data_IF_705921173436
#
_entry.id   IF_705921173436
#
_cell.length_a   1.000
_cell.length_b   1.000
_cell.length_c   1.000
_cell.angle_alpha   90.00
_cell.angle_beta   90.00
_cell.angle_gamma   90.00
#
_symmetry.space_group_name_H-M   'P 1'
#
loop_
_entity.id
_entity.type
_entity.pdbx_description
1 polymer ?
#
# COMPACT_ATOMS: atom_id res chain seq x y z
N UNK A 1 8.86 28.03 -1.15
CA UNK A 1 9.98 28.03 -1.87
C UNK A 1 10.06 28.89 -2.77
N UNK A 2 11.26 29.75 -3.60
CA UNK A 2 11.28 30.56 -4.76
C UNK A 2 11.80 29.13 -5.78
N UNK A 3 11.28 29.47 -7.11
CA UNK A 3 11.28 28.34 -8.36
C UNK A 3 11.41 29.57 -9.76
N UNK A 4 12.43 29.01 -10.38
CA UNK A 4 12.87 29.68 -11.33
C UNK A 4 12.49 28.85 -12.60
N UNK A 5 11.35 28.28 -12.97
CA UNK A 5 11.23 27.29 -13.93
C UNK A 5 11.02 28.52 -15.20
N UNK A 6 10.98 28.27 -16.61
CA UNK A 6 10.46 28.94 -17.68
C UNK A 6 9.06 28.90 -18.14
N UNK A 7 8.88 29.81 -18.76
CA UNK A 7 7.28 29.73 -19.47
C UNK A 7 7.18 28.30 -20.28
N UNK A 8 8.13 28.37 -21.00
CA UNK A 8 8.41 27.18 -21.78
C UNK A 8 8.15 25.66 -21.20
N UNK A 9 8.48 25.37 -19.57
CA UNK A 9 8.63 24.42 -19.06
C UNK A 9 7.34 24.32 -18.23
N UNK A 10 6.90 25.49 -18.31
CA UNK A 10 5.35 25.77 -17.13
C UNK A 10 4.14 25.57 -18.15
N UNK A 11 4.13 25.32 -19.37
CA UNK A 11 3.32 24.87 -20.65
C UNK A 11 2.93 23.25 -19.76
N UNK A 12 4.23 22.72 -19.65
CA UNK A 12 3.67 21.32 -18.91
C UNK A 12 2.94 21.10 -17.98
N UNK A 13 2.25 20.23 -18.29
CA UNK A 13 0.50 20.34 -16.66
C UNK A 13 1.67 19.77 -15.51
N UNK A 14 2.42 18.54 -15.68
CA UNK A 14 3.38 18.16 -14.40
C UNK A 14 4.03 19.13 -13.96
N UNK A 15 4.96 19.63 -14.69
CA UNK A 15 5.72 21.15 -14.46
C UNK A 15 4.93 21.93 -13.47
N UNK A 16 3.86 22.32 -14.40
CA UNK A 16 3.47 23.33 -13.66
C UNK A 16 2.76 22.97 -12.12
N UNK A 17 2.25 22.07 -12.08
CA UNK A 17 1.52 21.45 -10.80
C UNK A 17 3.24 20.96 -9.69
N UNK A 18 4.17 20.27 -10.02
CA UNK A 18 5.47 20.24 -9.60
C UNK A 18 5.98 21.84 -8.96
N UNK A 19 6.14 22.88 -9.79
CA UNK A 19 5.83 24.07 -9.15
C UNK A 19 5.12 24.83 -7.99
N UNK A 20 3.86 24.32 -8.14
CA UNK A 20 3.02 24.84 -7.14
C UNK A 20 3.23 24.14 -6.08
N UNK A 21 3.78 22.70 -5.59
CA UNK A 21 4.08 22.07 -4.94
C UNK A 21 5.83 22.51 -4.15
N UNK A 22 6.15 23.04 -5.10
CA UNK A 22 7.28 23.36 -4.53
C UNK A 22 7.29 24.82 -4.20
N UNK A 23 6.72 26.10 -4.52
CA UNK A 23 6.21 26.53 -3.87
C UNK A 23 5.33 26.76 -2.20
N UNK A 24 4.57 25.83 -2.29
CA UNK A 24 4.06 25.33 -1.12
C UNK A 24 4.82 25.39 0.40
N UNK A 25 6.57 25.23 -0.15
CA UNK A 25 7.33 24.12 1.03
C UNK A 25 8.27 25.76 1.60
N UNK A 26 7.81 25.69 2.46
CA UNK A 26 8.72 27.15 3.51
C UNK A 26 9.71 26.43 4.18
N UNK A 27 10.70 25.31 3.86
CA UNK A 27 12.14 24.62 4.82
C UNK A 27 12.00 24.83 5.99
N UNK A 28 10.75 24.55 6.50
CA UNK A 28 10.75 24.44 7.81
C UNK A 28 11.58 23.36 9.07
N UNK A 29 11.66 22.06 8.22
CA UNK A 29 12.30 21.56 9.11
C UNK A 29 11.31 20.22 9.50
N UNK A 30 9.43 20.44 9.30
CA UNK A 30 9.51 19.58 10.62
C UNK A 30 8.87 18.52 9.86
N UNK A 31 8.96 18.11 8.69
CA UNK A 31 8.62 16.72 8.42
C UNK A 31 9.82 16.02 8.31
N UNK A 32 10.86 16.32 8.95
CA UNK A 32 12.24 15.77 9.38
C UNK A 32 11.95 14.30 10.35
N UNK A 33 11.48 14.96 11.21
CA UNK A 33 11.19 13.94 12.42
C UNK A 33 10.09 12.72 12.25
N UNK A 34 9.61 13.05 10.96
CA UNK A 34 8.30 11.73 10.81
C UNK A 34 8.75 11.21 9.80
N UNK A 35 10.22 11.21 8.93
CA UNK A 35 10.49 10.65 7.89
C UNK A 35 11.13 9.35 8.15
N UNK A 36 10.77 8.45 7.94
CA UNK A 36 11.91 7.37 8.61
C UNK A 36 12.98 6.77 7.71
N UNK A 37 13.59 7.57 6.99
CA UNK A 37 14.89 7.57 6.12
C UNK A 37 15.52 8.44 6.80
N UNK A 38 15.46 9.66 6.96
CA UNK A 38 15.65 10.68 8.07
C UNK A 38 16.03 10.24 9.59
N UNK A 39 15.22 9.64 10.09
CA UNK A 39 15.22 9.24 11.42
C UNK A 39 16.37 7.88 11.24
N UNK A 40 16.72 7.09 11.03
CA UNK A 40 17.61 6.11 10.65
C UNK A 40 19.04 6.72 9.70
N UNK A 41 19.06 7.50 8.95
CA UNK A 41 20.44 7.80 8.30
C UNK A 41 21.06 8.76 9.25
N UNK A 42 20.27 10.16 9.15
CA UNK A 42 20.88 11.53 9.80
C UNK A 42 21.09 12.45 8.55
N UNK A 43 21.05 11.93 7.67
CA UNK A 43 21.26 12.64 6.38
C UNK A 43 19.91 13.33 5.76
N UNK A 44 20.50 14.61 5.53
CA UNK A 44 19.45 15.27 4.78
C UNK A 44 18.99 14.66 3.60
N UNK A 45 19.63 14.67 2.76
CA UNK A 45 19.38 14.59 1.51
C UNK A 45 18.05 13.51 1.38
N UNK A 46 18.36 12.47 2.49
CA UNK A 46 17.01 11.30 2.99
C UNK A 46 16.13 12.17 3.54
N UNK A 47 16.11 13.34 3.69
CA UNK A 47 14.93 13.83 4.68
C UNK A 47 13.40 14.74 3.42
N UNK A 48 12.39 14.66 3.47
CA UNK A 48 11.43 14.73 2.53
C UNK A 48 12.10 16.68 2.22
N UNK A 49 12.41 17.66 2.78
CA UNK A 49 13.05 18.77 2.50
C UNK A 49 14.35 18.50 1.69
N UNK A 50 15.17 17.78 1.66
CA UNK A 50 16.41 17.59 1.19
C UNK A 50 15.56 16.70 -0.54
N UNK A 51 14.67 15.94 -0.45
CA UNK A 51 14.20 15.09 -1.57
C UNK A 51 13.72 16.34 -2.67
N UNK A 52 12.79 17.27 -1.95
CA UNK A 52 12.14 18.66 -1.83
C UNK A 52 13.50 19.58 -2.88
N UNK A 53 14.08 19.84 -2.29
CA UNK A 53 15.50 20.61 -3.18
C UNK A 53 16.09 19.62 -3.97
N UNK A 54 16.45 18.32 -4.42
CA UNK A 54 16.96 17.78 -5.10
C UNK A 54 16.09 17.35 -6.49
N UNK A 55 14.89 17.21 -6.34
CA UNK A 55 13.69 17.80 -7.42
C UNK A 55 13.31 18.68 -8.13
N UNK A 56 13.50 19.66 -7.23
CA UNK A 56 13.57 21.18 -7.34
C UNK A 56 14.98 21.49 -8.48
N UNK A 57 15.97 21.08 -8.32
CA UNK A 57 17.27 21.59 -8.85
C UNK A 57 17.22 20.62 -10.33
N UNK A 58 16.67 19.68 -10.13
CA UNK A 58 16.63 18.82 -11.35
C UNK A 58 15.78 19.39 -12.62
N UNK A 59 14.48 19.37 -12.08
CA UNK A 59 13.31 20.09 -12.70
C UNK A 59 13.71 21.47 -13.60
N UNK A 60 14.14 22.39 -12.97
CA UNK A 60 14.33 23.58 -13.23
C UNK A 60 15.62 23.89 -14.46
N UNK A 61 16.49 22.86 -13.68
CA UNK A 61 17.72 23.30 -15.02
C UNK A 61 17.49 21.88 -15.95
N UNK A 62 16.28 21.41 -16.60
CA UNK A 62 16.06 20.51 -17.23
C UNK A 62 16.76 19.32 -17.32
N UNK A 63 17.68 19.03 -16.37
CA UNK A 63 19.02 17.43 -15.81
C UNK A 63 18.34 16.29 -16.24
N UNK A 64 19.41 15.57 -16.97
CA UNK A 64 18.99 13.85 -16.54
C UNK A 64 19.72 13.80 -14.98
N UNK A 65 18.05 13.01 -14.31
CA UNK A 65 18.87 11.87 -12.84
C UNK A 65 20.24 11.88 -12.58
N UNK A 66 21.28 12.42 -12.05
CA UNK A 66 22.36 12.13 -10.97
C UNK A 66 22.14 10.57 -10.46
N UNK A 67 23.30 10.30 -10.29
CA UNK A 67 23.08 8.95 -9.06
C UNK A 67 23.03 9.39 -7.76
N UNK A 68 23.36 10.83 -7.59
CA UNK A 68 22.79 11.11 -6.18
C UNK A 68 21.64 11.39 -5.80
N UNK A 69 20.82 12.08 -6.99
CA UNK A 69 19.06 11.90 -6.78
C UNK A 69 18.82 10.73 -7.15
N UNK A 70 18.81 9.86 -7.86
CA UNK A 70 18.77 8.69 -7.74
C UNK A 70 18.20 7.75 -6.59
N UNK A 71 19.71 7.90 -5.98
CA UNK A 71 20.07 6.95 -4.81
C UNK A 71 19.31 7.49 -3.63
N UNK A 72 19.04 9.51 -3.27
CA UNK A 72 17.85 9.53 -2.40
C UNK A 72 16.15 9.43 -2.44
N UNK A 73 15.99 9.12 -3.82
CA UNK A 73 14.77 9.16 -4.45
C UNK A 73 14.42 7.90 -4.32
N UNK A 74 15.07 6.97 -4.85
CA UNK A 74 14.68 5.44 -4.58
C UNK A 74 14.78 4.98 -3.12
N UNK A 75 15.01 5.58 -2.04
CA UNK A 75 15.07 5.87 -0.82
C UNK A 75 13.90 6.32 0.31
N UNK A 76 12.77 6.48 -0.67
CA UNK A 76 12.12 7.42 -0.60
C UNK A 76 10.72 6.22 -0.29
N UNK A 77 10.40 5.34 0.77
CA UNK A 77 9.14 4.58 1.25
C UNK A 77 7.55 5.09 0.54
N UNK A 78 7.37 6.34 0.13
CA UNK A 78 6.04 7.22 -0.46
C UNK A 78 5.20 6.72 0.91
N UNK A 79 5.94 7.17 2.61
CA UNK A 79 5.08 6.41 3.59
C UNK A 79 4.29 7.66 3.36
N UNK A 80 4.32 8.93 3.47
CA UNK A 80 3.45 9.97 3.41
C UNK A 80 3.33 11.08 4.75
N UNK A 81 3.96 10.44 5.85
CA UNK A 81 4.42 10.95 6.81
C UNK A 81 4.33 12.95 7.15
N UNK A 82 5.46 13.21 6.07
CA UNK A 82 5.91 14.23 6.11
C UNK A 82 4.17 15.14 5.19
N UNK A 83 3.58 14.19 4.88
CA UNK A 83 2.08 15.32 4.17
C UNK A 83 1.41 15.63 5.74
N UNK A 84 1.17 14.80 6.17
CA UNK A 84 0.20 14.43 7.79
C UNK A 84 1.09 15.94 8.64
N UNK A 85 1.91 16.05 8.62
CA UNK A 85 2.92 16.56 9.53
C UNK A 85 3.10 18.43 8.68
N UNK A 86 2.92 18.41 7.70
CA UNK A 86 3.66 19.45 7.25
C UNK A 86 2.50 20.67 7.11
N UNK A 87 2.28 21.82 8.10
CA UNK A 87 1.64 22.56 8.20
C UNK A 87 1.67 24.17 6.87
N UNK A 88 2.38 23.67 6.03
CA UNK A 88 2.23 24.38 4.68
C UNK A 88 1.39 23.58 3.83
N UNK A 89 1.31 22.34 4.07
CA UNK A 89 0.58 21.34 3.40
C UNK A 89 0.90 20.75 1.53
N UNK A 90 1.89 20.93 1.63
CA UNK A 90 3.00 20.39 0.82
C UNK A 90 2.15 19.01 0.22
N UNK A 91 1.92 19.06 -0.96
CA UNK A 91 1.59 18.06 -1.44
C UNK A 91 2.91 16.71 -2.20
N UNK A 92 3.60 16.22 -1.29
CA UNK A 92 4.56 15.85 -1.57
C UNK A 92 4.89 14.54 -2.67
N UNK A 93 3.31 13.87 -2.32
CA UNK A 93 3.21 12.63 -2.88
C UNK A 93 3.05 12.84 -4.56
N UNK A 94 2.46 13.32 -4.98
CA UNK A 94 2.83 14.17 -6.31
C UNK A 94 4.01 14.77 -6.76
N UNK A 95 4.81 15.47 -6.50
CA UNK A 95 6.18 15.30 -6.63
C UNK A 95 7.34 14.29 -6.46
N UNK A 96 7.55 13.63 -5.53
CA UNK A 96 7.99 11.94 -5.50
C UNK A 96 7.47 11.34 -6.87
N UNK A 97 6.68 10.99 -7.10
CA UNK A 97 5.85 10.66 -7.82
C UNK A 97 6.77 11.12 -9.29
N UNK A 98 6.09 12.51 -10.01
CA UNK A 98 6.65 13.40 -10.80
C UNK A 98 8.35 13.15 -11.24
N UNK A 99 8.66 13.18 -9.60
CA UNK A 99 10.69 12.61 -9.84
C UNK A 99 10.93 11.30 -10.45
N UNK A 100 9.95 10.51 -9.92
CA UNK A 100 10.83 8.93 -10.53
C UNK A 100 9.95 8.61 -11.82
N UNK A 101 9.04 8.97 -12.35
CA UNK A 101 9.10 9.30 -13.53
C UNK A 101 10.06 9.72 -14.36
N UNK A 102 10.63 10.90 -14.16
CA UNK A 102 11.59 11.54 -14.66
C UNK A 102 13.24 10.70 -14.75
N UNK A 103 13.27 10.31 -13.60
CA UNK A 103 14.03 9.50 -13.10
C UNK A 103 14.42 8.25 -14.02
N UNK A 104 13.00 7.17 -14.27
CA UNK A 104 13.06 6.10 -15.11
C UNK A 104 13.46 6.58 -16.58
N UNK A 105 12.81 7.78 -17.20
CA UNK A 105 12.55 8.25 -18.29
C UNK A 105 14.33 8.83 -18.71
N UNK A 106 15.40 9.37 -17.51
CA UNK A 106 16.17 9.92 -18.11
C UNK A 106 17.94 9.45 -17.23
N UNK A 107 17.38 8.51 -16.22
CA UNK A 107 18.76 7.98 -15.74
C UNK A 107 18.89 6.49 -16.56
N UNK A 108 19.89 6.05 -16.91
CA UNK A 108 20.22 4.55 -16.73
C UNK A 108 21.02 4.32 -15.93
N UNK A 109 19.98 3.02 -15.04
CA UNK A 109 20.28 1.96 -13.99
C UNK A 109 21.34 0.84 -14.59
N UNK A 110 22.04 0.42 -13.77
CA UNK A 110 22.71 -0.97 -13.88
C UNK A 110 21.88 -1.88 -14.09
N UNK A 111 22.28 -2.83 -15.51
CA UNK A 111 21.75 -3.62 -16.21
C UNK A 111 21.15 -4.48 -14.55
N UNK A 112 21.91 -4.97 -13.60
CA UNK A 112 21.09 -5.74 -12.80
C UNK A 112 19.44 -5.41 -12.44
N UNK A 113 19.46 -3.86 -11.50
CA UNK A 113 18.30 -3.18 -11.25
C UNK A 113 17.55 -3.03 -12.30
N UNK A 114 17.50 -3.15 -13.45
CA UNK A 114 16.80 -3.27 -14.71
C UNK A 114 16.04 -4.05 -14.65
N UNK A 115 16.63 -5.12 -14.59
CA UNK A 115 16.42 -6.43 -14.55
C UNK A 115 15.40 -6.52 -13.31
N UNK A 116 15.59 -6.93 -12.53
CA UNK A 116 15.62 -6.92 -11.25
C UNK A 116 14.08 -5.97 -10.93
N UNK A 117 14.05 -4.96 -11.43
CA UNK A 117 12.94 -4.62 -11.39
C UNK A 117 11.53 -4.47 -12.69
N UNK A 118 12.26 -5.00 -13.62
CA UNK A 118 11.25 -5.85 -14.90
C UNK A 118 10.61 -6.52 -14.49
N UNK A 119 11.33 -7.98 -13.79
CA UNK A 119 10.73 -9.05 -13.21
C UNK A 119 9.66 -8.64 -12.03
N UNK A 120 9.74 -7.69 -11.25
CA UNK A 120 9.25 -7.85 -10.29
C UNK A 120 8.22 -6.91 -10.67
N UNK A 121 8.01 -5.72 -11.56
CA UNK A 121 6.77 -5.12 -12.22
C UNK A 121 5.89 -6.12 -13.09
N UNK A 122 6.67 -7.08 -13.47
CA UNK A 122 6.02 -8.07 -14.68
C UNK A 122 4.98 -9.77 -13.13
N UNK A 123 5.88 -9.80 -12.14
CA UNK A 123 5.82 -11.20 -11.84
C UNK A 123 4.79 -10.70 -10.80
N UNK A 124 5.04 -9.55 -10.03
CA UNK A 124 3.77 -9.27 -8.77
C UNK A 124 2.30 -8.68 -9.18
N UNK A 125 2.32 -7.77 -10.13
CA UNK A 125 0.91 -7.72 -10.60
C UNK A 125 0.50 -9.09 -11.04
N UNK A 126 1.03 -10.10 -11.29
CA UNK A 126 0.04 -11.15 -12.14
C UNK A 126 0.11 -12.18 -11.14
N UNK A 127 -1.16 -12.46 -10.64
CA UNK A 127 -1.30 -13.77 -9.59
C UNK A 127 -0.68 -15.22 -9.94
N UNK A 128 -0.93 -15.41 -11.47
CA UNK A 128 -0.38 -16.74 -11.85
C UNK A 128 1.01 -16.82 -12.38
N UNK A 129 1.39 -15.77 -12.53
CA UNK A 129 3.09 -15.41 -12.55
C UNK A 129 3.78 -15.64 -11.05
N UNK A 130 3.53 -14.93 -9.87
CA UNK A 130 3.75 -14.65 -8.54
C UNK A 130 3.47 -15.62 -7.94
N UNK A 131 2.32 -16.65 -7.85
CA UNK A 131 2.68 -18.07 -7.62
C UNK A 131 3.82 -18.92 -7.99
N UNK A 132 3.51 -19.06 -9.32
CA UNK A 132 5.02 -19.92 -9.97
C UNK A 132 6.17 -19.14 -9.68
N UNK A 133 6.56 -18.17 -9.25
CA UNK A 133 7.76 -17.30 -8.40
C UNK A 133 7.95 -17.91 -7.19
N UNK A 134 6.99 -17.39 -6.22
CA UNK A 134 6.80 -18.37 -4.95
C UNK A 134 7.11 -20.08 -4.90
N UNK A 135 6.84 -20.38 -5.90
CA UNK A 135 6.60 -22.21 -5.74
C UNK A 135 7.80 -22.42 -6.03
N UNK A 136 8.90 -22.25 -7.43
CA UNK A 136 9.94 -21.77 -8.05
C UNK A 136 11.39 -21.34 -6.12
N UNK A 137 10.84 -20.37 -5.60
CA UNK A 137 11.71 -19.86 -4.78
C UNK A 137 11.28 -20.20 -3.67
N UNK A 138 10.59 -21.30 -3.04
CA UNK A 138 10.40 -22.53 -1.82
C UNK A 138 11.07 -23.39 -2.09
N UNK A 139 11.80 -23.77 -3.01
CA UNK A 139 12.97 -24.55 -2.64
C UNK A 139 13.92 -23.44 -2.75
N UNK A 140 14.32 -22.36 -2.75
CA UNK A 140 15.71 -21.75 -3.26
C UNK A 140 15.70 -21.14 -1.49
N UNK A 141 14.82 -21.03 -0.44
CA UNK A 141 14.53 -20.38 0.44
C UNK A 141 16.00 -20.56 1.54
N UNK A 142 16.44 -21.63 1.55
CA UNK A 142 17.35 -22.40 2.19
C UNK A 142 18.72 -21.67 2.14
N UNK A 143 18.46 -21.13 0.78
CA UNK A 143 19.98 -20.90 0.09
C UNK A 143 20.27 -19.52 0.60
N UNK A 144 18.90 -18.87 0.89
CA UNK A 144 18.65 -17.48 1.26
C UNK A 144 19.94 -16.52 1.42
N UNK A 145 20.98 -17.22 3.09
CA UNK A 145 21.69 -16.61 3.61
C UNK A 145 23.28 -16.88 2.31
N UNK A 146 23.13 -17.65 1.54
CA UNK A 146 23.69 -18.02 0.07
C UNK A 146 24.22 -17.06 -0.61
N UNK A 147 22.86 -16.42 -1.12
CA UNK A 147 22.83 -15.32 -1.77
C UNK A 147 22.72 -13.97 -1.54
N UNK A 148 22.65 -14.05 0.34
CA UNK A 148 23.32 -12.80 0.77
C UNK A 148 24.99 -12.31 0.58
N UNK A 149 25.64 -13.79 0.75
CA UNK A 149 27.09 -13.42 0.95
C UNK A 149 27.68 -13.03 -0.08
N UNK A 150 26.82 -13.96 -1.38
CA UNK A 150 27.80 -13.68 -2.56
C UNK A 150 27.13 -12.27 -3.26
N UNK A 151 26.83 -11.16 -2.36
CA UNK A 151 26.16 -10.30 -2.86
C UNK A 151 24.82 -9.69 -3.63
N UNK A 152 23.89 -11.13 -3.55
CA UNK A 152 22.48 -10.97 -4.50
C UNK A 152 21.93 -10.58 -3.68
N UNK A 153 21.84 -9.46 -2.39
CA UNK A 153 21.30 -8.95 -1.61
C UNK A 153 19.59 -8.84 -2.04
N UNK A 154 18.72 -8.48 -2.67
CA UNK A 154 17.38 -8.58 -3.05
C UNK A 154 17.45 -10.02 -3.09
N UNK A 155 17.64 -10.81 -3.96
CA UNK A 155 17.40 -12.42 -4.21
C UNK A 155 17.38 -12.59 -2.73
N UNK A 156 18.16 -12.65 -1.79
CA UNK A 156 18.51 -12.78 -0.14
C UNK A 156 16.85 -12.45 0.65
N UNK A 157 16.64 -11.29 -0.02
CA UNK A 157 15.68 -10.23 0.39
C UNK A 157 14.30 -11.06 0.23
N UNK A 158 14.08 -10.69 -0.87
CA UNK A 158 13.39 -12.00 -1.44
C UNK A 158 12.03 -13.36 -1.29
N UNK A 159 13.58 -13.95 -0.78
CA UNK A 159 13.41 -15.66 -0.19
C UNK A 159 13.09 -15.31 1.43
N UNK A 160 13.75 -14.23 2.23
CA UNK A 160 13.45 -14.36 3.25
C UNK A 160 11.99 -13.58 3.36
N UNK A 161 11.10 -13.14 2.55
CA UNK A 161 9.82 -12.82 2.74
C UNK A 161 8.86 -13.99 2.05
N UNK A 162 9.22 -14.57 1.56
CA UNK A 162 8.39 -15.77 1.32
C UNK A 162 7.57 -16.62 2.25
N UNK A 163 6.37 -16.86 2.43
CA UNK A 163 5.49 -17.48 2.70
C UNK A 163 5.88 -18.77 3.43
N UNK A 164 5.86 -19.32 4.33
CA UNK A 164 6.06 -20.65 4.81
C UNK A 164 5.16 -21.79 3.80
N UNK A 165 3.65 -21.42 3.35
CA UNK A 165 3.13 -22.18 2.55
C UNK A 165 3.18 -21.33 1.39
N UNK A 166 2.65 -21.97 0.29
CA UNK A 166 2.41 -21.20 -0.88
C UNK A 166 0.80 -21.99 -1.03
N UNK A 167 -0.22 -20.66 -1.36
CA UNK A 167 -1.93 -21.43 -0.80
C UNK A 167 -1.96 -21.39 -2.71
N UNK A 168 -2.82 -22.27 -2.88
CA UNK A 168 -3.66 -21.91 -4.47
C UNK A 168 -4.85 -20.94 -4.76
N UNK A 169 -5.31 -21.08 -5.90
CA UNK A 169 -6.10 -20.12 -5.95
C UNK A 169 -7.74 -20.33 -5.19
N UNK A 170 -7.99 -19.53 -4.54
CA UNK A 170 -8.99 -19.18 -3.48
C UNK A 170 -10.61 -19.37 -4.59
N UNK A 171 -11.60 -20.35 -3.92
CA UNK A 171 -13.27 -19.66 -4.30
C UNK A 171 -13.73 -17.90 -4.75
N UNK A 172 -12.49 -17.64 -4.30
CA UNK A 172 -12.87 -15.81 -3.98
C UNK A 172 -12.28 -15.15 -4.62
N UNK A 173 -11.30 -15.78 -5.64
CA UNK A 173 -11.09 -15.41 -6.78
C UNK A 173 -10.66 -15.54 -8.29
N UNK A 174 -10.75 -14.21 -8.66
CA UNK A 174 -10.92 -13.91 -10.08
C UNK A 174 -12.32 -12.93 -9.89
N UNK A 175 -13.28 -12.78 -11.00
CA UNK A 175 -14.55 -12.23 -11.52
C UNK A 175 -15.32 -13.00 -11.03
N UNK A 176 -16.65 -12.11 -9.87
CA UNK A 176 -18.16 -13.39 -9.65
C UNK A 176 -18.49 -12.28 -8.81
N UNK A 177 -20.04 -12.48 -8.82
CA UNK A 177 -20.76 -11.79 -7.47
C UNK A 177 -21.00 -12.54 -6.03
N UNK A 178 -21.22 -12.58 -5.24
CA UNK A 178 -21.31 -12.95 -3.85
C UNK A 178 -22.81 -12.09 -3.65
N UNK A 179 -23.83 -12.91 -3.37
CA UNK A 179 -25.37 -12.39 -3.14
C UNK A 179 -25.36 -12.23 -1.48
N UNK A 180 -26.05 -11.08 -1.29
CA UNK A 180 -26.03 -10.49 0.06
C UNK A 180 -27.16 -12.05 0.75
N UNK A 181 -26.82 -12.52 1.97
CA UNK A 181 -27.52 -13.10 3.15
C UNK A 181 -28.91 -12.30 2.95
N UNK A 182 -29.85 -12.76 2.55
CA UNK A 182 -31.31 -12.31 2.51
C UNK A 182 -31.53 -10.53 1.83
N UNK A 183 -32.04 -9.99 2.74
CA UNK A 183 -32.67 -8.80 1.16
C UNK A 183 -31.48 -7.97 1.22
N UNK A 184 -30.99 -7.58 -0.30
CA UNK A 184 -29.75 -7.03 -0.45
C UNK A 184 -30.45 -5.47 -0.41
N UNK A 185 -29.63 -4.78 0.33
CA UNK A 185 -29.79 -3.45 0.82
C UNK A 185 -28.54 -2.72 0.20
N UNK A 186 -27.62 -3.00 -0.40
CA UNK A 186 -26.38 -2.21 -0.95
C UNK A 186 -25.83 -3.56 -1.78
N UNK A 187 -24.92 -2.77 -3.00
CA UNK A 187 -24.30 -3.60 -4.12
C UNK A 187 -22.40 -2.70 -3.98
N UNK A 188 -21.73 -3.37 -3.56
CA UNK A 188 -20.28 -2.76 -3.39
C UNK A 188 -19.34 -3.77 -4.51
N UNK A 189 -17.99 -2.92 -5.06
CA UNK A 189 -17.40 -3.42 -5.77
C UNK A 189 -16.21 -4.12 -4.74
N UNK A 190 -15.71 -5.08 -4.72
CA UNK A 190 -14.53 -5.35 -3.95
C UNK A 190 -12.94 -5.70 -5.17
N UNK A 191 -12.20 -4.74 -4.39
CA UNK A 191 -10.69 -4.94 -5.37
C UNK A 191 -10.46 -6.44 -4.70
N UNK A 192 -10.04 -7.55 -5.80
CA UNK A 192 -8.98 -8.35 -5.78
C UNK A 192 -7.64 -8.34 -5.17
N UNK A 193 -7.03 -7.42 -6.03
CA UNK A 193 -5.93 -6.91 -5.63
C UNK A 193 -4.60 -8.38 -6.02
N UNK A 194 -3.59 -8.22 -6.75
CA UNK A 194 -2.55 -8.90 -6.58
C UNK A 194 -1.52 -9.89 -6.24
N UNK A 195 -1.24 -9.07 -5.38
CA UNK A 195 -0.44 -9.92 -3.91
C UNK A 195 -1.05 -10.44 -2.98
N UNK A 196 -2.08 -9.74 -2.60
CA UNK A 196 -3.38 -10.20 -1.50
C UNK A 196 -3.69 -11.72 -1.99
N UNK A 197 -4.14 -11.70 -2.99
CA UNK A 197 -4.74 -12.78 -3.53
C UNK A 197 -4.13 -13.99 -3.47
N UNK A 198 -3.03 -14.02 -3.93
CA UNK A 198 -1.70 -14.82 -3.31
C UNK A 198 -0.95 -15.02 -2.15
N UNK A 199 -1.01 -14.01 -1.44
CA UNK A 199 -0.33 -14.81 -0.07
C UNK A 199 -1.08 -14.10 0.86
N UNK A 200 -2.37 -13.46 1.09
CA UNK A 200 -3.71 -14.04 1.90
C UNK A 200 -4.90 -13.79 1.32
N UNK A 201 -5.29 -15.04 0.42
CA UNK A 201 -6.71 -14.65 0.04
C UNK A 201 -7.85 -15.04 0.88
N UNK A 202 -7.60 -15.45 2.31
CA UNK A 202 -8.41 -15.24 3.31
C UNK A 202 -9.20 -13.78 3.95
N UNK A 203 -8.58 -13.15 3.60
CA UNK A 203 -8.39 -10.97 4.05
C UNK A 203 -9.63 -11.39 2.77
N UNK A 204 -9.95 -11.43 1.27
CA UNK A 204 -11.05 -10.78 0.82
C UNK A 204 -12.18 -11.55 0.93
N UNK A 205 -11.68 -13.45 1.32
CA UNK A 205 -13.16 -14.13 1.61
C UNK A 205 -13.50 -13.44 3.37
N UNK A 206 -12.84 -13.14 4.14
CA UNK A 206 -13.40 -12.15 5.42
C UNK A 206 -14.34 -11.28 5.09
N UNK A 207 -13.81 -10.44 4.41
CA UNK A 207 -14.53 -8.84 3.76
C UNK A 207 -15.72 -9.35 2.56
N UNK A 208 -15.53 -10.44 2.09
CA UNK A 208 -17.31 -11.23 1.62
C UNK A 208 -18.32 -11.33 2.07
N UNK A 209 -17.40 -12.43 3.16
CA UNK A 209 -18.45 -13.05 4.61
C UNK A 209 -19.45 -11.65 5.54
N UNK A 210 -18.53 -11.07 5.75
CA UNK A 210 -18.47 -9.70 6.91
C UNK A 210 -20.03 -8.88 5.77
N UNK A 211 -19.80 -8.64 4.49
CA UNK A 211 -20.51 -7.79 3.73
C UNK A 211 -21.62 -8.47 3.84
N UNK A 212 -21.53 -9.82 3.00
CA UNK A 212 -23.05 -10.78 2.37
C UNK A 212 -23.50 -10.94 3.65
N UNK A 213 -23.14 -11.04 5.10
CA UNK A 213 -23.92 -11.00 5.93
C UNK A 213 -24.98 -9.82 6.43
N UNK A 214 -24.23 -9.02 5.89
CA UNK A 214 -24.79 -7.57 6.38
C UNK A 214 -25.75 -6.75 5.31
N UNK A 215 -26.47 -8.06 3.95
CA UNK A 215 -26.99 -7.48 3.21
C UNK A 215 -26.35 -6.38 2.31
N UNK A 216 -25.60 -6.98 1.93
CA UNK A 216 -24.69 -6.82 0.62
C UNK A 216 -24.15 -7.48 -0.59
N UNK A 217 -24.52 -7.18 -1.34
CA UNK A 217 -24.30 -7.95 -2.40
C UNK A 217 -22.44 -7.64 -2.89
N UNK A 218 -21.66 -8.24 -3.09
CA UNK A 218 -20.29 -7.84 -3.18
C UNK A 218 -19.59 -8.55 -4.46
N UNK A 219 -19.45 -7.98 -5.68
CA UNK A 219 -18.81 -8.08 -6.98
C UNK A 219 -17.27 -7.87 -6.86
N UNK A 220 -16.70 -8.49 -7.21
CA UNK A 220 -15.08 -9.02 -8.17
C UNK A 220 -15.52 -8.16 -9.60
N UNK A 221 -14.77 -7.72 -9.92
CA UNK A 221 -15.38 -7.20 -11.60
C UNK A 221 -14.74 -7.55 -12.69
N UNK A 222 -13.18 -8.61 -12.03
CA UNK A 222 -11.96 -9.19 -12.73
C UNK A 222 -11.00 -7.58 -13.13
N UNK A 223 -10.85 -6.57 -12.39
CA UNK A 223 -10.18 -5.43 -12.44
C UNK A 223 -8.65 -5.61 -12.86
N UNK A 224 -8.11 -6.54 -12.12
CA UNK A 224 -6.67 -6.81 -12.04
C UNK A 224 -6.50 -5.92 -10.74
N UNK A 225 -4.92 -5.58 -11.09
CA UNK A 225 -3.81 -4.74 -10.20
C UNK A 225 -4.27 -3.36 -10.25
N UNK A 226 -4.23 -2.80 -9.55
CA UNK A 226 -4.69 -1.35 -9.19
C UNK A 226 -3.38 -0.44 -9.64
N UNK A 227 -2.46 -0.63 -9.93
CA UNK A 227 -1.14 -0.06 -10.77
C UNK A 227 -0.21 0.55 -9.46
N UNK A 228 -0.95 0.72 -8.24
CA UNK A 228 0.16 1.19 -7.44
C UNK A 228 1.81 0.73 -7.35
N UNK A 229 1.86 -0.67 -7.73
CA UNK A 229 3.19 -1.19 -7.62
C UNK A 229 4.42 -0.60 -8.70
N UNK A 230 3.79 -0.33 -9.88
CA UNK A 230 4.85 -0.22 -10.60
C UNK A 230 4.72 1.64 -11.03
N UNK A 231 3.55 2.10 -10.34
CA UNK A 231 3.55 3.41 -10.48
C UNK A 231 4.54 4.05 -9.13
N UNK A 232 4.89 3.23 -8.14
CA UNK A 232 5.93 3.75 -7.02
C UNK A 232 7.49 3.42 -8.08
N UNK A 233 7.25 2.53 -8.99
CA UNK A 233 8.74 2.38 -9.76
C UNK A 233 9.09 3.17 -11.01
N UNK A 234 8.06 4.31 -10.78
CA UNK A 234 8.23 5.75 -11.96
C UNK A 234 7.82 4.87 -13.04
N UNK A 235 7.34 3.71 -13.54
CA UNK A 235 6.93 3.49 -14.81
C UNK A 235 5.14 3.64 -14.78
N UNK A 236 5.39 5.35 -15.10
CA UNK A 236 4.13 5.74 -15.40
C UNK A 236 3.09 4.98 -16.35
N UNK A 237 3.69 5.05 -17.30
CA UNK A 237 2.53 4.46 -18.53
C UNK A 237 1.75 2.84 -18.42
N UNK A 238 3.25 1.96 -17.21
CA UNK A 238 2.18 0.68 -17.22
C UNK A 238 1.12 0.71 -15.83
N UNK A 239 1.46 2.11 -15.01
CA UNK A 239 0.49 2.05 -13.83
C UNK A 239 -0.90 2.77 -14.82
N UNK A 240 -0.82 3.74 -15.40
CA UNK A 240 -2.29 4.44 -16.42
C UNK A 240 -2.84 3.24 -16.94
N UNK A 241 -2.05 2.34 -17.69
CA UNK A 241 -2.39 1.28 -18.14
C UNK A 241 -3.52 0.16 -17.22
N UNK A 242 -2.98 -0.03 -16.07
CA UNK A 242 -3.21 -0.77 -15.08
C UNK A 242 -4.71 -0.28 -14.15
N UNK A 243 -4.26 0.93 -14.04
CA UNK A 243 -5.81 1.98 -14.01
C UNK A 243 -6.95 2.09 -14.79
N UNK A 244 -6.26 2.46 -15.87
CA UNK A 244 -7.79 2.50 -17.29
C UNK A 244 -8.49 1.02 -17.01
N UNK A 245 -7.99 -0.07 -17.23
CA UNK A 245 -8.29 -1.47 -16.88
C UNK A 245 -9.17 -1.83 -15.92
N UNK A 246 -8.67 -1.07 -14.84
CA UNK A 246 -9.58 -1.29 -13.32
C UNK A 246 -10.84 -0.18 -13.40
N UNK A 247 -10.67 1.05 -13.84
CA UNK A 247 -11.82 1.90 -14.16
C UNK A 247 -12.70 1.28 -15.08
N UNK A 248 -12.33 0.89 -15.80
CA UNK A 248 -13.33 0.37 -16.86
C UNK A 248 -14.01 -1.05 -16.62
N UNK A 249 -13.66 -1.93 -15.66
CA UNK A 249 -14.41 -2.99 -14.95
C UNK A 249 -15.48 -2.52 -14.25
N UNK A 250 -14.97 -1.37 -13.15
CA UNK A 250 -15.66 -0.26 -12.21
C UNK A 250 -16.86 0.18 -13.01
N UNK A 251 -16.28 1.02 -14.00
CA UNK A 251 -17.51 1.62 -14.53
C UNK A 251 -19.22 1.01 -15.19
N UNK A 252 -18.20 -0.23 -16.15
CA UNK A 252 -19.16 -1.36 -16.39
C UNK A 252 -20.45 -1.91 -15.32
N UNK A 253 -19.74 -2.01 -13.99
CA UNK A 253 -20.59 -2.38 -12.86
C UNK A 253 -21.10 -1.13 -12.19
N UNK A 254 -20.70 -0.11 -12.13
CA UNK A 254 -21.70 1.45 -12.08
C UNK A 254 -22.95 2.11 -13.20
N UNK A 255 -22.53 1.34 -14.66
CA UNK A 255 -23.34 1.68 -15.62
C UNK A 255 -24.62 1.17 -15.44
N UNK A 256 -24.09 -0.30 -14.72
CA UNK A 256 -25.52 -1.52 -15.47
C UNK A 256 -26.31 -1.13 -14.27
N UNK A 257 -25.53 -1.81 -12.94
CA UNK A 257 -26.75 -2.33 -11.36
C UNK A 257 -26.22 -1.03 -10.60
N UNK A 258 -25.51 -0.10 -10.74
CA UNK A 258 -24.90 0.34 -10.10
C UNK A 258 -24.06 -0.14 -9.00
N UNK A 259 -22.61 0.77 -8.13
CA UNK A 259 -22.15 0.67 -7.01
C UNK A 259 -22.50 1.90 -6.17
N UNK A 260 -22.82 1.35 -4.55
CA UNK A 260 -22.57 2.05 -3.71
C UNK A 260 -21.16 2.47 -3.25
N UNK A 261 -20.55 1.90 -3.77
CA UNK A 261 -18.66 1.92 -2.94
C UNK A 261 -17.57 0.73 -3.36
N UNK A 262 -16.23 1.52 -4.07
CA UNK A 262 -15.39 0.37 -4.26
C UNK A 262 -14.87 0.08 -3.16
N UNK A 263 -14.55 -0.99 -2.44
CA UNK A 263 -14.00 -1.54 -1.77
C UNK A 263 -12.71 -2.18 -1.51
N UNK A 264 -11.63 -1.49 -0.54
CA UNK A 264 -10.34 -1.83 -0.67
C UNK A 264 -9.65 -2.42 0.80
N UNK A 265 -8.96 -3.60 0.38
CA UNK A 265 -8.86 -4.06 1.77
C UNK A 265 -7.07 -3.83 1.65
N UNK A 266 -6.62 -3.50 0.49
CA UNK A 266 -4.90 -3.23 0.76
C UNK A 266 -4.71 -1.73 0.81
N UNK A 267 -4.23 -1.37 1.80
CA UNK A 267 -4.55 0.34 2.12
C UNK A 267 -3.28 0.61 1.16
N UNK A 268 -2.49 0.24 0.70
CA UNK A 268 -1.54 0.81 -0.28
C UNK A 268 -2.30 0.86 -1.88
N UNK A 269 -2.92 -0.01 -2.32
CA UNK A 269 -3.79 -0.15 -3.63
C UNK A 269 -5.05 1.20 -3.13
N UNK A 270 -5.84 1.22 -2.02
CA UNK A 270 -6.37 2.40 -1.44
C UNK A 270 -6.08 3.85 -2.09
N UNK A 271 -4.92 3.84 -1.04
CA UNK A 271 -4.16 5.39 -1.90
C UNK A 271 -4.25 5.86 -2.91
N UNK A 272 -3.77 4.83 -4.07
CA UNK A 272 -3.74 5.00 -5.15
C UNK A 272 -4.78 4.91 -6.06
N UNK A 273 -5.92 3.62 -5.78
CA UNK A 273 -7.51 3.66 -6.50
C UNK A 273 -7.90 5.54 -6.30
N UNK A 274 -8.18 6.09 -4.53
CA UNK A 274 -8.29 7.22 -4.64
C UNK A 274 -7.96 8.22 -5.37
N UNK A 275 -6.85 8.09 -6.14
CA UNK A 275 -5.89 9.67 -6.40
C UNK A 275 -6.14 9.28 -8.31
N UNK A 276 -6.65 8.04 -8.64
CA UNK A 276 -7.05 8.02 -10.21
C UNK A 276 -7.57 9.35 -10.66
N UNK A 277 -8.27 9.69 -9.76
CA UNK A 277 -8.89 11.17 -10.81
C UNK A 277 -7.80 12.50 -10.61
N UNK A 278 -6.63 12.15 -10.06
CA UNK A 278 -6.19 13.10 -9.79
C UNK A 278 -4.48 12.14 -11.31
N UNK A 279 -4.36 11.33 -11.08
CA UNK A 279 -3.32 10.68 -12.00
C UNK A 279 -3.84 10.38 -13.77
N UNK A 280 -4.97 10.39 -13.98
CA UNK A 280 -6.04 10.61 -14.94
C UNK A 280 -6.36 12.10 -15.67
N UNK A 281 -6.23 12.60 -14.65
CA UNK A 281 -6.91 14.28 -15.26
C UNK A 281 -6.52 15.13 -16.36
N UNK A 282 -5.68 14.39 -17.36
CA UNK A 282 -5.14 15.25 -18.02
C UNK A 282 -5.77 14.29 -19.24
N UNK A 283 -5.70 12.68 -18.99
CA UNK A 283 -6.67 12.22 -19.69
C UNK A 283 -7.81 12.47 -20.61
N UNK A 284 -8.25 12.93 -21.82
CA UNK A 284 -10.01 13.23 -21.96
C UNK A 284 -11.00 12.34 -22.01
N UNK A 285 -10.60 10.79 -22.15
CA UNK A 285 -11.16 9.57 -22.18
C UNK A 285 -11.34 9.34 -21.08
N UNK A 286 -11.00 9.39 -19.71
CA UNK A 286 -10.42 8.69 -18.28
C UNK A 286 -10.70 9.66 -17.20
N UNK A 287 -10.28 10.85 -17.20
CA UNK A 287 -10.87 11.78 -16.32
C UNK A 287 -11.68 11.48 -15.55
N UNK A 288 -12.85 11.47 -16.54
CA UNK A 288 -14.43 11.73 -15.72
C UNK A 288 -14.94 10.30 -15.19
N UNK A 289 -14.58 9.09 -15.51
CA UNK A 289 -14.41 8.11 -14.89
C UNK A 289 -13.79 7.62 -13.79
N UNK A 290 -12.34 8.20 -14.09
CA UNK A 290 -11.68 8.43 -12.56
C UNK A 290 -11.68 8.90 -11.78
N UNK A 291 -12.13 10.05 -11.86
CA UNK A 291 -12.98 10.96 -10.45
C UNK A 291 -14.21 10.52 -10.35
N UNK A 292 -15.18 9.39 -10.92
CA UNK A 292 -16.12 8.91 -10.36
C UNK A 292 -15.88 7.15 -9.58
N UNK A 293 -14.82 6.76 -10.21
CA UNK A 293 -13.65 5.77 -9.60
C UNK A 293 -13.20 6.30 -8.29
N UNK A 294 -12.70 7.51 -8.22
CA UNK A 294 -11.85 7.59 -6.50
C UNK A 294 -13.06 8.29 -5.58
N UNK A 295 -13.74 9.08 -5.78
CA UNK A 295 -15.34 9.44 -5.25
C UNK A 295 -16.11 8.02 -4.31
N UNK A 296 -16.37 6.67 -5.42
CA UNK A 296 -16.77 5.79 -4.74
C UNK A 296 -15.81 4.76 -4.30
N UNK A 297 -14.22 4.92 -3.85
CA UNK A 297 -13.28 4.53 -3.48
C UNK A 297 -13.31 4.46 -1.82
N UNK A 298 -13.30 3.45 -1.14
CA UNK A 298 -13.38 3.11 0.12
C UNK A 298 -12.03 2.23 0.57
N UNK A 299 -11.59 2.26 2.06
CA UNK A 299 -10.75 1.36 2.48
C UNK A 299 -11.90 0.49 3.35
N UNK A 300 -11.48 -0.72 3.48
CA UNK A 300 -12.56 -1.64 3.85
C UNK A 300 -13.32 -1.11 5.78
N UNK A 301 -11.97 -0.91 6.31
CA UNK A 301 -12.44 -0.22 7.44
C UNK A 301 -13.44 0.71 7.60
N UNK A 302 -13.28 1.80 6.27
CA UNK A 302 -13.66 3.13 6.62
C UNK A 302 -14.81 2.86 6.15
N UNK A 303 -15.35 2.11 5.68
CA UNK A 303 -16.79 1.43 5.09
C UNK A 303 -17.30 0.85 5.97
N UNK A 304 -16.53 -0.41 6.67
CA UNK A 304 -17.49 -1.04 7.81
C UNK A 304 -17.79 -0.09 8.93
N UNK A 305 -17.36 0.82 9.39
CA UNK A 305 -17.45 1.90 10.20
C UNK A 305 -18.94 2.68 10.16
N UNK A 306 -18.96 2.66 9.18
CA UNK A 306 -20.59 2.97 8.75
C UNK A 306 -21.96 2.40 8.89
N UNK A 307 -21.10 0.97 8.93
CA UNK A 307 -22.24 0.00 9.19
C UNK A 307 -22.79 -0.35 10.88
N UNK A 308 -23.63 -1.00 11.00
CA UNK A 308 -24.28 -1.37 12.03
C UNK A 308 -23.96 -2.98 12.41
N UNK A 309 -23.36 -3.31 12.38
CA UNK A 309 -22.52 -4.97 12.58
C UNK A 309 -23.35 -5.99 13.50
N UNK A 310 -23.87 -5.26 14.09
CA UNK A 310 -24.22 -5.88 15.65
C UNK A 310 -23.41 -6.30 16.43
N UNK A 311 -23.87 -7.34 17.90
CA UNK A 311 -23.47 -7.41 18.91
C UNK A 311 -22.10 -8.60 18.12
N UNK A 312 -20.95 -8.42 18.82
CA UNK A 312 -19.95 -9.37 18.18
C UNK A 312 -20.45 -10.75 18.65
N UNK A 313 -20.85 -11.96 17.85
CA UNK A 313 -20.79 -13.39 18.28
C UNK A 313 -20.00 -14.12 19.23
N UNK A 314 -18.49 -13.63 19.75
CA UNK A 314 -17.49 -13.73 20.07
C UNK A 314 -16.80 -13.07 21.02
N UNK A 315 -16.98 -13.38 22.19
CA UNK A 315 -16.23 -11.86 23.12
C UNK A 315 -14.89 -12.70 23.71
N UNK A 316 -13.78 -11.77 23.31
CA UNK A 316 -12.58 -12.74 23.38
C UNK A 316 -11.72 -11.83 24.18
N UNK A 317 -10.86 -11.73 24.95
CA UNK A 317 -9.93 -10.66 25.93
C UNK A 317 -8.66 -10.59 25.02
N UNK A 318 -8.55 -11.09 24.15
CA UNK A 318 -7.41 -10.88 22.94
C UNK A 318 -6.93 -9.75 23.15
N UNK A 319 -6.03 -8.99 23.33
CA UNK A 319 -4.96 -7.94 23.28
C UNK A 319 -4.44 -7.90 22.12
N UNK A 320 -4.85 -6.46 21.09
CA UNK A 320 -4.77 -6.32 19.88
C UNK A 320 -3.71 -5.38 19.60
N UNK A 321 -2.51 -5.23 19.38
CA UNK A 321 -1.49 -3.84 19.28
C UNK A 321 -2.10 -3.36 17.42
N UNK A 322 -2.93 -2.27 17.18
CA UNK A 322 -2.93 -1.80 16.09
C UNK A 322 -1.69 -0.96 15.71
N UNK A 323 -1.13 -1.87 14.11
CA UNK A 323 -0.02 -1.70 13.29
C UNK A 323 -1.25 -0.93 12.04
N UNK A 324 -1.12 0.53 12.32
CA UNK A 324 -1.26 1.83 11.31
C UNK A 324 -0.90 1.75 9.98
N UNK A 325 -1.01 1.38 8.86
CA UNK A 325 -0.43 1.40 7.78
C UNK A 325 -0.51 2.42 7.43
N UNK A 326 1.26 3.29 7.48
CA UNK A 326 1.11 4.52 6.42
C UNK A 326 0.03 4.97 5.38
N UNK A 327 0.43 4.14 4.59
CA UNK A 327 -1.31 4.66 3.78
C UNK A 327 -2.50 4.43 3.89
N UNK A 328 -2.81 3.85 5.25
CA UNK A 328 -4.33 4.82 5.65
C UNK A 328 -4.31 5.65 6.55
N UNK A 329 -3.12 5.84 7.31
CA UNK A 329 -3.00 6.84 8.45
C UNK A 329 -2.69 8.12 7.77
N UNK A 330 -1.70 8.20 6.83
CA UNK A 330 -1.13 9.31 6.14
C UNK A 330 -1.33 9.53 4.82
N UNK A 331 -2.09 8.70 3.67
CA UNK A 331 -2.29 8.52 2.90
C UNK A 331 -4.05 8.92 2.58
N UNK A 332 -4.80 8.09 3.21
CA UNK A 332 -6.10 8.06 3.39
C UNK A 332 -6.49 8.86 4.25
N UNK A 333 -5.93 8.98 5.46
CA UNK A 333 -6.11 9.91 6.69
C UNK A 333 -7.31 9.01 7.83
N UNK A 334 -6.94 7.95 7.20
CA UNK A 334 -8.40 6.79 8.68
C UNK A 334 -7.87 6.44 9.76
N UNK A 335 -7.79 7.34 10.60
CA UNK A 335 -7.15 7.41 12.13
C UNK A 335 -7.58 6.61 13.23
N UNK A 336 -9.26 6.40 13.44
CA UNK A 336 -9.64 6.09 14.40
C UNK A 336 -10.55 4.97 13.81
N UNK A 337 -11.15 4.82 12.75
CA UNK A 337 -12.21 3.53 12.13
C UNK A 337 -11.71 2.01 12.66
N UNK A 338 -10.36 1.97 12.08
CA UNK A 338 -10.00 0.59 12.63
C UNK A 338 -10.10 0.24 13.46
N UNK A 339 -9.44 0.94 14.77
CA UNK A 339 -9.44 0.95 16.30
C UNK A 339 -10.92 0.87 16.90
N UNK A 340 -11.62 1.36 16.31
CA UNK A 340 -13.03 1.70 17.18
C UNK A 340 -13.70 0.49 16.65
N UNK A 341 -13.60 0.05 15.33
CA UNK A 341 -14.00 -1.11 14.71
C UNK A 341 -13.85 -2.87 15.61
N UNK A 342 -12.60 -2.58 15.63
CA UNK A 342 -11.74 -3.88 16.72
C UNK A 342 -12.16 -3.77 18.02
N UNK A 343 -12.64 -2.79 18.94
CA UNK A 343 -12.91 -2.32 20.15
C UNK A 343 -14.32 -2.72 20.10
N UNK A 344 -15.08 -2.25 19.09
CA UNK A 344 -16.52 -2.87 19.42
C UNK A 344 -16.93 -4.45 18.87
N UNK A 345 -15.98 -4.74 18.40
CA UNK A 345 -15.52 -6.34 18.13
C UNK A 345 -15.37 -6.60 19.43
N UNK A 346 -15.10 -6.49 20.15
CA UNK A 346 -14.66 -7.09 21.41
C UNK A 346 -13.22 -7.10 21.96
N UNK A 347 -11.97 -6.24 21.28
CA UNK A 347 -10.81 -6.70 21.59
C UNK A 347 -10.38 -5.71 22.16
N UNK A 348 -9.50 -5.79 23.37
CA UNK A 348 -8.89 -4.86 24.09
C UNK A 348 -7.81 -4.00 22.90
N UNK A 349 -8.11 -3.26 22.38
CA UNK A 349 -6.74 -2.33 21.40
C UNK A 349 -5.78 -1.47 21.86
N UNK A 350 -4.71 -1.54 22.03
CA UNK A 350 -3.15 -1.11 21.95
C UNK A 350 -2.70 -0.70 20.94
N UNK A 351 -2.18 0.95 21.13
CA UNK A 351 -1.20 1.76 20.23
C UNK A 351 0.22 1.33 20.58
N UNK A 352 1.26 1.61 19.29
CA UNK A 352 2.27 0.93 19.07
C UNK A 352 2.76 2.34 19.01
N UNK A 353 3.94 2.79 19.63
CA UNK A 353 4.94 3.53 19.65
C UNK A 353 5.50 4.03 18.77
N UNK A 354 5.56 5.17 18.47
CA UNK A 354 5.90 5.45 16.91
C UNK A 354 5.30 4.94 15.88
N UNK A 355 3.63 5.22 16.04
CA UNK A 355 3.23 4.57 15.05
C UNK A 355 2.57 5.16 13.92
N UNK A 356 3.34 6.50 13.35
CA UNK A 356 3.51 6.73 12.43
C UNK A 356 4.61 6.64 11.63
N UNK A 357 5.59 5.82 11.70
CA UNK A 357 6.70 5.67 11.14
C UNK A 357 6.58 3.96 10.25
N UNK A 358 6.85 4.39 9.11
CA UNK A 358 6.68 3.23 8.47
C UNK A 358 6.91 1.58 8.66
N UNK A 359 6.65 0.46 8.47
CA UNK A 359 7.08 -0.59 8.72
C UNK A 359 8.49 -1.22 7.65
N UNK A 360 8.67 -0.28 6.84
CA UNK A 360 9.63 -0.76 5.92
C UNK A 360 9.20 -1.71 4.79
N UNK A 361 7.62 -2.10 4.60
CA UNK A 361 7.50 -2.90 3.85
C UNK A 361 7.51 -2.30 2.17
N UNK A 362 6.71 -0.50 2.00
CA UNK A 362 6.34 0.09 1.06
C UNK A 362 6.65 -0.88 -0.46
N UNK A 363 5.65 -0.89 -1.17
CA UNK A 363 5.55 -2.14 -2.33
C UNK A 363 7.24 -2.83 -2.35
N UNK A 364 7.84 -2.76 -3.51
CA UNK A 364 8.80 -3.46 -3.54
C UNK A 364 10.14 -2.68 -3.16
N UNK A 365 9.97 -1.79 -2.01
CA UNK A 365 11.21 -0.88 -1.04
C UNK A 365 11.82 -2.18 -0.01
N UNK A 366 11.10 -2.91 -0.02
CA UNK A 366 12.07 -4.15 1.31
C UNK A 366 13.01 -5.06 0.49
N UNK A 367 12.53 -5.38 -0.98
CA UNK A 367 13.20 -5.78 -1.78
C UNK A 367 14.66 -5.32 -2.55
N UNK A 368 14.11 -3.89 -3.15
CA UNK A 368 15.32 -2.96 -3.36
C UNK A 368 16.05 -2.30 -2.24
N UNK A 369 15.36 -1.56 -1.24
CA UNK A 369 16.08 -1.54 -0.35
C UNK A 369 16.10 -1.76 0.99
N UNK A 370 16.53 -3.63 1.10
CA UNK A 370 16.26 -4.98 2.34
C UNK A 370 16.90 -4.02 3.21
N UNK A 371 18.28 -3.63 3.54
CA UNK A 371 18.76 -3.26 4.71
C UNK A 371 18.06 -2.15 5.44
N UNK A 372 17.58 -1.13 4.69
CA UNK A 372 16.74 0.01 5.47
C UNK A 372 15.54 -0.37 5.58
N UNK A 373 14.51 -1.31 5.16
CA UNK A 373 13.44 -2.38 5.35
C UNK A 373 13.64 -2.69 6.37
N UNK A 374 14.49 -3.67 6.52
CA UNK A 374 14.72 -4.48 7.82
C UNK A 374 15.13 -3.65 9.24
N UNK A 375 15.80 -2.31 9.17
CA UNK A 375 15.91 -1.52 10.13
C UNK A 375 14.62 -1.22 10.63
N UNK A 376 13.71 -0.83 9.65
CA UNK A 376 12.42 -0.21 9.75
C UNK A 376 11.55 -1.14 10.70
N UNK A 377 11.41 -2.48 10.02
CA UNK A 377 10.64 -3.53 10.44
C UNK A 377 11.01 -3.95 12.36
N UNK A 378 12.45 -4.06 12.13
CA UNK A 378 13.18 -4.61 13.46
C UNK A 378 12.50 -3.55 14.71
N UNK A 379 13.08 -1.84 14.37
CA UNK A 379 12.53 -0.88 14.93
C UNK A 379 10.94 -1.04 15.64
N UNK A 380 9.82 -1.38 14.34
CA UNK A 380 8.21 -1.49 14.91
C UNK A 380 8.20 -2.67 15.49
N UNK A 381 8.51 -3.42 15.66
CA UNK A 381 8.61 -4.94 15.92
C UNK A 381 9.28 -4.79 17.69
N UNK A 382 10.09 -4.34 17.82
CA UNK A 382 10.31 -3.68 19.44
C UNK A 382 9.05 -2.62 19.84
N UNK A 383 9.19 -1.63 18.96
CA UNK A 383 7.67 -1.14 19.67
C UNK A 383 6.16 -2.10 20.07
N UNK A 384 6.21 -2.76 19.03
CA UNK A 384 5.05 -3.80 19.16
C UNK A 384 5.12 -4.58 20.15
N UNK A 385 6.47 -5.11 20.17
CA UNK A 385 6.91 -5.80 21.61
C UNK A 385 6.48 -5.63 22.98
N UNK A 386 6.55 -4.16 23.03
CA UNK A 386 6.16 -3.60 24.24
C UNK A 386 5.01 -3.74 24.69
N UNK A 387 3.89 -3.58 24.08
CA UNK A 387 2.54 -3.43 23.84
C UNK A 387 2.00 -4.89 24.86
N UNK A 388 2.91 -5.48 24.92
CA UNK A 388 2.87 -7.09 25.53
C UNK A 388 1.10 -7.48 24.68
N UNK A 389 1.23 -6.88 23.48
CA UNK A 389 -0.33 -8.11 22.47
C UNK A 389 -0.32 -9.13 22.26
N UNK A 390 -1.46 -9.81 22.02
CA UNK A 390 -1.60 -11.39 21.91
C UNK A 390 -1.50 -11.16 20.45
N UNK A 391 -1.95 -10.46 19.70
CA UNK A 391 -1.93 -10.45 18.16
C UNK A 391 -1.63 -8.51 17.63
N UNK A 392 -1.19 -8.71 16.17
CA UNK A 392 -0.66 -7.64 15.62
C UNK A 392 -1.87 -7.35 14.80
N UNK A 393 -3.60 -6.52 14.65
CA UNK A 393 -3.92 -6.26 13.22
C UNK A 393 -3.22 -5.19 12.59
N UNK A 394 -3.36 -5.24 11.18
CA UNK A 394 -3.11 -4.22 10.33
C UNK A 394 -3.64 -4.24 8.96
N UNK A 395 -4.24 -3.13 8.44
CA UNK A 395 -5.15 -3.18 7.24
C UNK A 395 -4.38 -2.93 5.72
N UNK A 396 -3.44 -3.69 5.81
CA UNK A 396 -2.03 -4.11 4.52
C UNK A 396 -1.52 -4.97 4.47
N UNK A 397 -1.74 -6.03 3.63
CA UNK A 397 -0.83 -7.19 2.95
C UNK A 397 0.66 -6.99 3.42
N UNK A 398 1.30 -5.63 2.81
CA UNK A 398 2.55 -5.26 2.82
C UNK A 398 3.37 -5.49 3.81
N UNK A 399 2.44 -4.46 5.10
CA UNK A 399 3.13 -4.53 6.36
C UNK A 399 2.85 -6.03 7.14
N UNK A 400 1.59 -6.41 6.88
CA UNK A 400 1.29 -8.03 7.00
C UNK A 400 2.76 -8.39 6.79
N UNK A 401 2.99 -9.09 5.94
CA UNK A 401 4.20 -10.08 5.61
C UNK A 401 5.42 -9.23 5.90
N UNK A 402 5.92 -8.03 6.01
CA UNK A 402 7.05 -7.51 6.18
C UNK A 402 7.36 -7.75 7.53
N UNK A 403 6.21 -7.59 8.41
CA UNK A 403 6.41 -7.59 10.05
C UNK A 403 6.52 -9.14 10.45
N UNK A 404 5.55 -10.38 9.91
CA UNK A 404 5.48 -11.35 10.03
C UNK A 404 7.01 -12.35 9.65
N UNK A 405 7.80 -11.24 8.98
CA UNK A 405 9.06 -11.80 8.70
C UNK A 405 10.22 -11.84 10.10
N UNK A 406 9.78 -11.34 10.71
CA UNK A 406 10.70 -10.74 11.92
C UNK A 406 9.96 -10.88 13.58
N UNK A 407 8.84 -11.50 13.43
CA UNK A 407 8.28 -12.25 14.94
C UNK A 407 7.32 -13.40 14.77
N UNK A 408 7.69 -13.79 15.63
CA UNK A 408 6.55 -14.95 16.28
C UNK A 408 5.05 -14.59 16.28
N UNK A 409 4.80 -13.36 16.82
CA UNK A 409 3.77 -12.57 17.61
C UNK A 409 2.65 -12.53 16.17
N UNK A 410 1.32 -13.36 16.13
CA UNK A 410 0.53 -13.52 15.20
C UNK A 410 0.27 -12.21 14.61
N UNK A 411 0.07 -12.12 13.18
CA UNK A 411 -0.35 -11.08 12.31
C UNK A 411 -1.35 -10.92 11.79
N UNK A 412 -2.35 -10.46 11.42
CA UNK A 412 -3.44 -10.78 10.73
C UNK A 412 -4.37 -9.49 10.14
N UNK A 413 -4.77 -9.37 9.55
CA UNK A 413 -6.04 -8.68 8.72
C UNK A 413 -6.93 -7.73 9.58
N UNK A 414 -7.24 -7.01 9.75
CA UNK A 414 -8.17 -6.39 10.57
C UNK A 414 -9.50 -7.02 10.24
N UNK A 415 -10.06 -7.16 9.12
CA UNK A 415 -11.10 -7.48 8.87
C UNK A 415 -11.51 -9.03 9.07
N UNK A 416 -10.37 -9.40 9.34
CA UNK A 416 -10.11 -11.00 9.68
C UNK A 416 -10.74 -11.20 11.40
N UNK A 417 -9.89 -10.39 11.76
CA UNK A 417 -10.43 -10.39 13.48
C UNK A 417 -11.84 -9.96 13.42
N UNK A 418 -12.56 -9.04 12.78
CA UNK A 418 -13.86 -8.76 12.80
C UNK A 418 -14.81 -9.40 12.09
N UNK A 419 -14.37 -10.27 11.53
CA UNK A 419 -14.86 -11.64 11.12
C UNK A 419 -15.07 -12.44 11.71
N UNK A 420 -13.85 -12.67 12.65
CA UNK A 420 -14.31 -13.75 13.45
C UNK A 420 -14.98 -13.69 14.85
N UNK A 421 -14.86 -12.45 14.79
CA UNK A 421 -15.60 -11.90 16.16
C UNK A 421 -17.24 -12.03 15.95
N UNK A 422 -17.73 -11.80 14.54
CA UNK A 422 -18.90 -11.50 14.02
C UNK A 422 -19.68 -13.31 13.51
N UNK A 423 -18.83 -13.93 13.86
CA UNK A 423 -19.41 -15.88 13.66
C UNK A 423 -18.63 -16.05 12.66
N UNK A 424 -17.81 -15.23 12.06
CA UNK A 424 -16.32 -16.07 10.98
C UNK A 424 -15.21 -17.30 11.46
N UNK A 425 -14.84 -17.42 10.28
CA UNK A 425 -13.70 -18.88 11.00
C UNK A 425 -12.78 -18.08 11.64
N UNK A 426 -11.72 -18.30 12.94
CA UNK A 426 -10.32 -18.60 13.05
C UNK A 426 -9.02 -17.93 12.38
N UNK A 427 -9.12 -16.97 12.34
CA UNK A 427 -7.74 -16.53 11.51
C UNK A 427 -6.96 -17.32 11.15
N UNK A 428 -6.02 -18.36 10.64
CA UNK A 428 -5.34 -19.67 10.43
C UNK A 428 -3.96 -18.98 11.79
N UNK A 429 -3.47 -17.88 11.48
CA UNK A 429 -2.39 -17.39 12.18
C UNK A 429 -2.90 -17.37 13.66
N UNK A 430 -3.64 -17.27 14.24
CA UNK A 430 -4.56 -17.74 15.16
C UNK A 430 -4.86 -18.73 16.09
N UNK A 431 -4.39 -19.83 15.24
CA UNK A 431 -4.65 -21.33 15.59
C UNK A 431 -4.48 -21.88 17.06
N UNK A 432 -3.07 -21.44 17.01
CA UNK A 432 -2.34 -21.55 18.22
C UNK A 432 -2.65 -21.23 19.74
N UNK A 433 -3.06 -19.92 19.41
CA UNK A 433 -3.74 -19.23 20.57
C UNK A 433 -5.13 -19.56 20.84
N UNK A 434 -5.37 -19.84 22.29
CA UNK A 434 -6.52 -20.10 22.85
C UNK A 434 -7.50 -19.72 22.54
#
# INVERSE_FOLDING_TARGET
>A
MQTSFTLAQLADPNIAEADKILRACVHCGFCTATCPTYVLLGDELDSPRGRIYLIKDMLENDRPATAEVVKHIDRCLSCLSCMTTCPSGVHYMHLVDHARVRIEATYRRPLGDRVLRAVLAKVLPNPRWFRLALLAGSLGRVLAPLFGAIGLKPVAAMLRLMPRRVLGPAPTEGRGVFRAEGTRTRRVALLEGCAQAVLAPSINAAAIRLLTRNGHEVVQAGEGCCGSLVHHMGRDEEALQQARAAIDAWTREIDTEGLDAILITASGCGTTVKDYGYMLRNDSAYAQKAARVSVLARDVSEYLATLELGPPARVGSLTVAYQAACSIQHGQKILKQPKDLLAKAGFVVRDIAEAHLCCGSAGTYNILQGELATRLRDRKLANIARTGADVVASGNIGCITQLAAGTTIPIVHTVELIDWAHGGPKPEALKHIA
#
